data_IF_928401482290
#
_entry.id   IF_928401482290
#
_cell.length_a   1.000
_cell.length_b   1.000
_cell.length_c   1.000
_cell.angle_alpha   90.00
_cell.angle_beta   90.00
_cell.angle_gamma   90.00
#
_symmetry.space_group_name_H-M   'P 1'
#
loop_
_entity.id
_entity.type
_entity.pdbx_description
1 polymer ?
#
# COMPACT_ATOMS: atom_id res chain seq x y z
N UNK A 1 14.11 7.60 -16.32
CA UNK A 1 13.61 7.14 -15.74
C UNK A 1 12.15 6.95 -15.65
N UNK A 2 11.86 5.43 -15.31
CA UNK A 2 10.37 5.21 -15.62
C UNK A 2 9.97 4.33 -14.41
N UNK A 3 8.46 4.56 -13.37
CA UNK A 3 8.27 3.43 -12.98
C UNK A 3 6.96 2.84 -13.75
N UNK A 4 6.34 1.97 -13.12
CA UNK A 4 5.86 0.88 -13.43
C UNK A 4 5.04 0.43 -12.42
N UNK A 5 3.56 0.40 -12.10
CA UNK A 5 3.00 -0.80 -10.80
C UNK A 5 1.35 -1.20 -10.97
N UNK A 6 1.13 -1.86 -10.74
CA UNK A 6 0.22 -2.76 -11.29
C UNK A 6 -0.06 -3.26 -9.55
N UNK A 7 -1.46 -3.31 -9.40
CA UNK A 7 -2.33 -4.49 -7.98
C UNK A 7 -3.31 -4.37 -8.57
N UNK A 8 -4.10 -6.31 -7.59
CA UNK A 8 -5.05 -6.06 -7.84
C UNK A 8 -5.95 -6.30 -6.08
N UNK A 9 -6.96 -6.09 -5.71
CA UNK A 9 -6.97 -6.30 -4.47
C UNK A 9 -8.69 -4.92 -3.81
N UNK A 10 -8.82 -5.10 -2.45
CA UNK A 10 -9.40 -3.73 -2.44
C UNK A 10 -8.86 -2.51 -2.80
N UNK A 11 -9.36 -1.67 -2.84
CA UNK A 11 -8.89 0.06 -3.06
C UNK A 11 -7.39 -0.22 -3.76
N UNK A 12 -7.31 -0.73 -4.67
CA UNK A 12 -6.15 -1.06 -5.67
C UNK A 12 -5.69 -0.10 -6.38
N UNK A 13 -7.25 0.71 -6.89
CA UNK A 13 -6.95 2.16 -7.58
C UNK A 13 -6.07 3.16 -6.37
N UNK A 14 -6.79 3.48 -5.31
CA UNK A 14 -6.07 4.23 -4.25
C UNK A 14 -4.53 3.44 -4.02
N UNK A 15 -3.95 1.98 -3.59
CA UNK A 15 -3.04 1.90 -3.63
C UNK A 15 -1.70 1.96 -4.53
N UNK A 16 -2.12 2.08 -6.04
CA UNK A 16 -1.29 2.50 -6.87
C UNK A 16 -0.98 3.88 -6.79
N UNK A 17 -2.11 4.28 -6.58
CA UNK A 17 -1.81 6.84 -6.14
C UNK A 17 -0.98 6.29 -5.43
N UNK A 18 -0.99 6.16 -4.31
CA UNK A 18 -0.29 6.23 -3.16
C UNK A 18 1.31 5.84 -3.36
N UNK A 19 1.12 4.93 -3.60
CA UNK A 19 2.71 3.97 -3.79
C UNK A 19 3.08 5.04 -5.34
N UNK A 20 2.57 5.45 -5.78
CA UNK A 20 3.23 6.25 -6.87
C UNK A 20 3.76 7.50 -6.32
N UNK A 21 2.60 8.09 -5.54
CA UNK A 21 2.77 9.56 -4.80
C UNK A 21 3.77 8.77 -3.84
N UNK A 22 3.82 8.22 -2.97
CA UNK A 22 5.13 8.26 -1.90
C UNK A 22 6.59 8.46 -2.64
N UNK A 23 6.45 7.30 -3.40
CA UNK A 23 7.77 7.24 -4.62
C UNK A 23 8.05 8.43 -4.85
N UNK A 24 6.96 9.42 -5.77
CA UNK A 24 7.57 10.49 -6.52
C UNK A 24 8.05 11.53 -5.39
N UNK A 25 7.72 11.69 -3.91
CA UNK A 25 8.11 12.55 -2.38
C UNK A 25 9.65 12.07 -2.14
N UNK A 26 9.85 10.57 -1.96
CA UNK A 26 10.98 10.07 -1.53
C UNK A 26 11.94 9.94 -2.48
N UNK A 27 11.71 8.97 -3.94
CA UNK A 27 12.86 9.08 -4.92
C UNK A 27 13.49 9.72 -5.27
N UNK A 28 14.71 10.06 -5.27
CA UNK A 28 15.89 11.17 -6.30
C UNK A 28 15.59 10.27 -7.64
N UNK A 29 15.75 11.41 -8.60
CA UNK A 29 15.43 11.57 -9.59
C UNK A 29 14.70 12.25 -10.78
N UNK A 30 14.63 12.27 -12.08
CA UNK A 30 13.51 13.05 -13.01
C UNK A 30 12.04 11.82 -13.02
N UNK A 31 11.27 12.18 -11.76
CA UNK A 31 9.96 11.55 -11.25
C UNK A 31 8.93 12.36 -11.17
N UNK A 32 7.69 12.51 -11.74
CA UNK A 32 6.74 13.47 -10.96
C UNK A 32 6.75 14.20 -12.39
N UNK A 33 6.93 13.49 -13.84
CA UNK A 33 6.04 14.43 -14.61
C UNK A 33 4.93 14.05 -15.14
N UNK A 34 4.84 13.09 -16.40
CA UNK A 34 3.49 12.41 -16.80
C UNK A 34 3.32 11.24 -15.66
N UNK A 35 2.27 10.91 -16.43
CA UNK A 35 1.30 9.79 -15.85
C UNK A 35 0.56 8.94 -16.36
N UNK A 36 0.28 7.95 -16.67
CA UNK A 36 -0.85 7.06 -17.36
C UNK A 36 -1.16 6.17 -16.60
N UNK A 37 -2.62 6.30 -16.17
CA UNK A 37 -3.47 5.30 -14.71
C UNK A 37 -4.63 4.96 -15.62
N UNK A 38 -4.54 3.49 -15.16
CA UNK A 38 -5.63 2.80 -15.22
C UNK A 38 -6.50 2.04 -14.83
N UNK A 39 -7.65 2.01 -13.97
CA UNK A 39 -8.51 1.27 -12.99
C UNK A 39 -9.57 0.42 -13.69
N UNK A 40 -9.52 -0.69 -13.25
CA UNK A 40 -11.16 -1.33 -13.37
C UNK A 40 -11.38 -2.00 -12.27
N UNK A 41 -13.23 -1.50 -12.22
CA UNK A 41 -14.49 -1.23 -10.79
C UNK A 41 -14.25 -2.80 -10.39
N UNK A 42 -15.13 -3.04 -9.61
CA UNK A 42 -15.48 -4.96 -9.28
C UNK A 42 -16.61 -5.21 -10.44
N UNK A 43 -17.12 -4.29 -10.90
CA UNK A 43 -18.08 -4.30 -11.70
C UNK A 43 -17.96 -3.97 -13.19
N UNK A 44 -16.40 -4.24 -13.22
CA UNK A 44 -15.50 -4.24 -14.54
C UNK A 44 -15.91 -2.81 -15.73
N UNK A 45 -15.88 -2.14 -15.22
CA UNK A 45 -15.76 -0.26 -15.29
C UNK A 45 -14.25 0.10 -15.36
N UNK A 46 -13.93 0.56 -16.91
CA UNK A 46 -12.65 0.80 -17.09
C UNK A 46 -12.40 2.41 -16.92
N UNK A 47 -11.70 3.05 -16.14
CA UNK A 47 -11.10 4.41 -16.03
C UNK A 47 -9.90 4.53 -16.15
N UNK A 48 -9.24 5.63 -17.17
CA UNK A 48 -8.52 6.24 -16.99
C UNK A 48 -7.82 7.56 -17.12
N UNK A 49 -7.05 8.06 -16.82
CA UNK A 49 -6.52 9.09 -16.30
C UNK A 49 -4.77 9.45 -17.03
N UNK A 50 -4.54 10.65 -17.56
CA UNK A 50 -3.29 11.02 -18.31
C UNK A 50 -3.33 12.37 -17.29
N UNK A 51 -1.50 12.86 -17.61
CA UNK A 51 -1.52 13.69 -17.46
C UNK A 51 0.31 13.80 -17.57
N UNK A 52 0.85 15.34 -18.10
CA UNK A 52 1.77 15.13 -19.09
C UNK A 52 2.82 15.97 -17.98
N UNK A 53 2.14 16.35 -17.00
CA UNK A 53 3.37 17.42 -15.49
C UNK A 53 2.83 17.40 -14.62
N UNK A 54 3.29 17.06 -13.83
CA UNK A 54 3.33 17.20 -12.01
C UNK A 54 2.77 15.50 -11.20
N UNK A 55 2.80 14.88 -12.24
CA UNK A 55 2.94 13.36 -11.87
C UNK A 55 1.27 12.97 -10.99
N UNK A 56 1.39 12.96 -9.70
CA UNK A 56 0.35 12.35 -8.79
C UNK A 56 -0.29 13.92 -8.41
N UNK A 57 0.49 14.84 -8.29
CA UNK A 57 0.08 16.26 -8.17
C UNK A 57 -0.75 16.76 -9.00
N UNK A 58 -0.85 16.42 -10.28
CA UNK A 58 -1.97 16.73 -11.32
C UNK A 58 -2.81 15.92 -12.10
N UNK A 59 -2.49 14.69 -11.59
CA UNK A 59 -3.33 13.18 -11.86
C UNK A 59 -4.66 13.27 -12.08
N UNK A 60 -4.99 13.88 -10.72
CA UNK A 60 -6.82 13.66 -10.28
C UNK A 60 -6.80 15.21 -9.78
N UNK A 61 -8.08 15.84 -10.41
CA UNK A 61 -8.23 17.37 -10.36
C UNK A 61 -9.96 16.75 -9.51
N UNK A 62 -10.21 17.88 -8.36
CA UNK A 62 -11.55 18.17 -8.35
C UNK A 62 -11.80 19.92 -8.53
N UNK A 63 -12.66 20.04 -9.13
CA UNK A 63 -13.06 21.39 -9.53
C UNK A 63 -12.12 22.41 -9.95
N UNK A 64 -11.17 23.22 -9.74
CA UNK A 64 -10.02 23.78 -9.76
C UNK A 64 -8.98 23.58 -8.59
N UNK A 65 -8.85 22.48 -7.98
CA UNK A 65 -7.67 21.73 -6.85
C UNK A 65 -7.33 20.42 -7.72
N UNK A 66 -5.71 20.41 -7.93
CA UNK A 66 -5.17 19.54 -8.38
C UNK A 66 -4.54 18.69 -7.25
N UNK A 67 -4.01 17.15 -7.19
CA UNK A 67 -3.47 16.74 -6.90
C UNK A 67 -4.33 16.37 -5.76
N UNK A 68 -5.53 16.07 -5.88
CA UNK A 68 -6.72 15.61 -4.40
C UNK A 68 -6.20 13.77 -5.02
N UNK A 69 -6.88 13.26 -3.65
CA UNK A 69 -7.73 11.77 -4.01
C UNK A 69 -7.92 11.41 -5.49
N UNK A 70 -7.49 10.17 -5.64
CA UNK A 70 -9.01 9.22 -6.62
C UNK A 70 -9.89 9.56 -6.24
N UNK A 71 -10.80 10.03 -7.12
CA UNK A 71 -12.38 9.91 -7.07
C UNK A 71 -12.85 8.39 -6.76
N UNK A 72 -14.20 8.74 -5.75
CA UNK A 72 -14.32 7.33 -5.05
C UNK A 72 -14.32 6.03 -6.13
N UNK A 73 -14.99 6.28 -7.34
CA UNK A 73 -14.51 5.06 -7.80
C UNK A 73 -13.27 4.13 -8.58
N UNK A 74 -12.86 5.36 -8.32
CA UNK A 74 -11.62 5.07 -8.80
C UNK A 74 -10.41 4.34 -7.64
N UNK A 75 -10.81 5.01 -6.63
CA UNK A 75 -9.98 4.65 -5.37
C UNK A 75 -10.53 3.57 -4.42
N UNK A 76 -11.65 2.47 -4.81
CA UNK A 76 -12.39 1.30 -4.73
C UNK A 76 -12.52 0.43 -5.21
N UNK A 77 -11.56 1.12 -7.08
CA UNK A 77 -11.25 -0.31 -8.24
C UNK A 77 -10.49 -1.63 -7.66
N UNK A 78 -10.57 -2.35 -8.54
CA UNK A 78 -10.32 -3.72 -7.47
C UNK A 78 -9.21 -4.41 -8.48
N UNK A 79 -8.82 -3.31 -9.71
CA UNK A 79 -7.46 -3.42 -10.22
C UNK A 79 -6.72 -2.21 -11.00
N UNK A 80 -5.70 -2.14 -10.53
CA UNK A 80 -5.28 -0.49 -11.07
C UNK A 80 -3.57 -0.61 -11.79
N UNK A 81 -3.55 -0.09 -12.86
CA UNK A 81 -2.07 -0.09 -12.93
C UNK A 81 -1.86 1.70 -13.05
N UNK A 82 -0.26 1.59 -13.49
CA UNK A 82 -0.03 3.29 -13.75
C UNK A 82 1.39 3.23 -14.36
N UNK A 83 1.92 3.93 -15.23
CA UNK A 83 3.22 4.44 -15.58
C UNK A 83 3.13 6.06 -15.53
N UNK A 84 4.49 6.44 -14.78
CA UNK A 84 5.17 7.50 -14.69
C UNK A 84 6.72 7.72 -14.91
N UNK A 85 6.72 8.69 -15.13
CA UNK A 85 8.41 9.08 -15.60
C UNK A 85 8.51 10.91 -15.64
N UNK A 86 10.12 11.46 -15.59
CA UNK A 86 10.04 13.08 -15.07
C UNK A 86 9.71 13.36 -16.70
N UNK A 87 10.51 12.96 -17.81
CA UNK A 87 9.63 13.77 -19.00
C UNK A 87 8.58 13.36 -20.04
N UNK A 88 8.01 14.99 -20.39
CA UNK A 88 6.58 14.86 -21.21
C UNK A 88 6.74 13.58 -21.86
N UNK A 89 5.56 12.83 -22.60
CA UNK A 89 5.91 11.74 -23.44
C UNK A 89 4.21 12.06 -24.62
N UNK A 90 4.86 12.03 -25.76
CA UNK A 90 3.39 11.90 -26.41
C UNK A 90 2.76 10.70 -26.13
N UNK A 91 1.49 11.18 -26.47
CA UNK A 91 0.68 9.83 -26.43
C UNK A 91 0.84 9.10 -25.43
N UNK A 92 0.98 9.44 -24.10
CA UNK A 92 0.88 8.77 -23.07
C UNK A 92 -0.33 7.83 -22.86
N UNK A 93 -1.58 8.08 -23.43
CA UNK A 93 -2.29 6.77 -23.61
C UNK A 93 -2.01 5.19 -23.78
N UNK A 94 -1.02 5.31 -24.78
CA UNK A 94 0.02 4.33 -25.67
C UNK A 94 0.62 3.47 -24.39
N UNK A 95 1.06 3.66 -23.48
CA UNK A 95 1.57 3.74 -22.30
C UNK A 95 1.05 2.44 -21.55
N UNK A 96 -0.33 2.56 -21.67
CA UNK A 96 -1.22 1.57 -20.61
C UNK A 96 -2.45 0.97 -21.43
N UNK A 97 -1.89 0.05 -21.70
CA UNK A 97 -2.97 -1.01 -22.76
C UNK A 97 -4.16 -1.63 -21.33
N UNK A 98 -5.48 -1.33 -21.89
CA UNK A 98 -6.37 -1.93 -21.25
C UNK A 98 -7.41 -2.34 -21.75
N UNK A 99 -8.03 -3.36 -21.30
CA UNK A 99 -9.20 -3.75 -21.57
C UNK A 99 -10.34 -4.42 -20.32
N UNK A 100 -11.39 -4.10 -20.41
CA UNK A 100 -12.58 -4.69 -19.22
C UNK A 100 -12.32 -6.27 -19.61
N UNK A 101 -12.60 -7.10 -20.78
CA UNK A 101 -12.63 -8.15 -20.24
C UNK A 101 -10.98 -8.90 -20.21
N UNK A 102 -9.48 -8.34 -20.51
CA UNK A 102 -8.87 -8.71 -20.43
C UNK A 102 -7.72 -8.28 -19.42
N UNK A 103 -7.85 -6.87 -18.52
CA UNK A 103 -7.02 -6.25 -17.96
C UNK A 103 -6.44 -4.89 -18.12
N UNK A 104 -5.41 -4.79 -17.70
CA UNK A 104 -4.42 -3.64 -17.32
C UNK A 104 -3.01 -3.96 -17.95
N UNK A 105 -2.61 -3.49 -18.62
CA UNK A 105 -0.90 -3.92 -19.16
C UNK A 105 0.30 -2.33 -19.62
N UNK A 106 0.93 -2.45 -18.37
CA UNK A 106 2.09 -1.08 -18.62
C UNK A 106 3.47 -1.71 -18.52
N UNK A 107 4.36 -1.02 -17.79
CA UNK A 107 5.69 -1.34 -17.36
C UNK A 107 6.31 -0.06 -16.80
N UNK A 108 7.68 0.01 -17.16
CA UNK A 108 8.64 0.86 -17.06
C UNK A 108 9.39 0.75 -18.24
N UNK A 109 10.04 1.75 -18.65
CA UNK A 109 11.31 1.99 -19.96
C UNK A 109 10.05 2.50 -20.54
N UNK A 110 10.15 1.46 -22.16
CA UNK A 110 9.40 1.67 -23.12
C UNK A 110 7.89 0.63 -23.44
N UNK A 111 7.24 0.64 -22.42
CA UNK A 111 6.39 -0.93 -22.87
C UNK A 111 5.35 -1.11 -24.06
N UNK A 112 5.17 0.84 -24.49
CA UNK A 112 4.71 0.87 -25.87
C UNK A 112 5.70 0.98 -27.72
N UNK A 113 6.85 -0.25 -27.07
CA UNK A 113 7.65 -0.20 -28.21
C UNK A 113 7.01 -1.65 -28.90
N UNK A 114 7.36 -1.60 -30.05
CA UNK A 114 6.33 -2.48 -31.30
C UNK A 114 7.66 -3.53 -30.88
N UNK A 115 6.88 -4.29 -31.27
CA UNK A 115 7.72 -6.09 -31.37
C UNK A 115 7.80 -6.44 -32.29
N UNK A 116 8.35 -8.04 -32.59
CA UNK A 116 8.29 -8.51 -33.92
C UNK A 116 7.37 -8.67 -35.39
N UNK A 117 6.43 -8.47 -34.22
CA UNK A 117 4.86 -8.47 -35.25
C UNK A 117 4.37 -6.87 -35.91
N UNK A 118 4.95 -6.20 -34.99
CA UNK A 118 4.66 -4.79 -35.61
C UNK A 118 3.68 -3.86 -34.46
N UNK A 119 3.09 -5.13 -33.50
CA UNK A 119 2.17 -4.74 -32.60
C UNK A 119 3.19 -4.19 -31.11
N UNK A 120 2.52 -3.51 -30.58
CA UNK A 120 3.56 -2.85 -28.93
C UNK A 120 3.44 -3.45 -28.57
N UNK A 121 4.67 -4.34 -27.48
CA UNK A 121 4.35 -5.29 -26.53
C UNK A 121 3.38 -5.20 -25.44
N UNK A 122 2.78 -3.87 -24.81
CA UNK A 122 2.29 -3.74 -24.07
C UNK A 122 0.61 -4.47 -24.41
N UNK A 123 0.45 -4.04 -25.62
CA UNK A 123 -0.85 -4.77 -26.88
C UNK A 123 -0.86 -5.75 -27.08
N UNK A 124 0.27 -6.17 -27.29
CA UNK A 124 0.61 -7.72 -27.40
C UNK A 124 -0.08 -8.95 -26.37
N UNK A 125 0.50 -8.54 -25.12
CA UNK A 125 0.16 -8.97 -23.77
C UNK A 125 -1.20 -8.68 -23.32
N UNK A 126 -2.02 -7.72 -23.70
CA UNK A 126 -3.69 -7.22 -23.77
C UNK A 126 -4.38 -8.26 -24.65
N UNK A 127 -3.56 -8.01 -25.68
CA UNK A 127 -4.48 -9.39 -26.52
C UNK A 127 -4.20 -10.77 -26.81
N UNK A 128 -3.63 -11.45 -25.62
CA UNK A 128 -3.08 -12.65 -25.41
C UNK A 128 -4.11 -12.99 -24.06
N UNK A 129 -4.09 -11.86 -22.98
CA UNK A 129 -4.69 -11.97 -21.85
C UNK A 129 -6.33 -11.91 -22.75
N UNK A 130 -6.83 -11.37 -23.31
CA UNK A 130 -8.21 -11.07 -24.22
C UNK A 130 -8.44 -12.43 -24.58
N UNK A 131 -7.31 -12.80 -25.22
CA UNK A 131 -7.61 -15.05 -25.40
C UNK A 131 -7.37 -15.92 -24.73
N UNK A 132 -7.68 -14.86 -23.41
CA UNK A 132 -7.91 -16.17 -22.13
C UNK A 132 -6.45 -16.60 -21.36
N UNK A 133 -5.03 -16.00 -22.03
CA UNK A 133 -3.91 -16.07 -21.27
C UNK A 133 -4.27 -16.13 -19.67
N UNK A 134 -3.18 -16.20 -18.72
CA UNK A 134 -2.88 -15.32 -17.27
C UNK A 134 -2.04 -14.26 -17.61
N UNK A 135 -1.68 -13.65 -16.84
CA UNK A 135 -0.78 -12.40 -17.06
C UNK A 135 0.46 -12.52 -16.95
N UNK A 136 0.51 -14.16 -16.40
CA UNK A 136 2.46 -14.56 -16.50
C UNK A 136 2.39 -15.09 -18.09
N UNK A 137 1.54 -16.08 -18.27
CA UNK A 137 1.80 -16.49 -19.50
C UNK A 137 1.94 -15.69 -20.48
N UNK A 138 1.14 -14.70 -20.83
CA UNK A 138 0.88 -13.47 -21.52
C UNK A 138 2.49 -13.07 -22.00
N UNK A 139 2.88 -12.54 -20.67
CA UNK A 139 3.85 -11.39 -20.26
C UNK A 139 5.30 -11.97 -20.91
N UNK A 140 5.21 -13.66 -20.41
CA UNK A 140 6.52 -14.72 -20.48
C UNK A 140 6.48 -14.73 -22.21
N UNK A 141 5.21 -14.86 -22.90
CA UNK A 141 5.25 -15.28 -24.27
C UNK A 141 5.52 -14.52 -25.44
N UNK A 142 5.47 -13.02 -24.83
CA UNK A 142 5.68 -11.90 -25.41
C UNK A 142 7.18 -11.35 -25.24
N UNK A 143 7.34 -11.31 -24.27
CA UNK A 143 8.72 -10.71 -23.79
C UNK A 143 10.29 -12.28 -24.29
N UNK A 144 9.42 -13.30 -24.44
CA UNK A 144 10.47 -14.52 -24.77
C UNK A 144 10.72 -14.64 -26.55
N UNK A 145 9.81 -13.80 -27.40
CA UNK A 145 9.45 -13.70 -28.57
C UNK A 145 10.42 -12.15 -28.97
N UNK A 146 9.98 -11.09 -28.00
CA UNK A 146 11.00 -9.67 -27.99
C UNK A 146 11.76 -9.83 -26.83
N UNK A 147 12.91 -10.50 -26.89
CA UNK A 147 13.90 -10.47 -25.57
C UNK A 147 14.83 -8.73 -26.17
N UNK A 148 14.97 -8.36 -26.55
CA UNK A 148 15.84 -6.61 -27.54
C UNK A 148 14.98 -5.73 -27.30
N UNK A 149 13.74 -5.96 -26.62
CA UNK A 149 12.57 -4.42 -26.06
C UNK A 149 13.63 -3.57 -25.23
N UNK A 150 13.12 -2.55 -25.15
CA UNK A 150 13.61 -1.94 -23.79
C UNK A 150 12.57 -1.42 -23.15
N UNK A 151 12.11 -2.77 -22.55
CA UNK A 151 10.63 -2.68 -21.58
C UNK A 151 10.81 -3.88 -20.76
N UNK A 152 10.28 -3.64 -19.32
CA UNK A 152 10.20 -4.56 -18.53
C UNK A 152 8.22 -4.17 -18.50
N UNK A 153 7.78 -5.27 -18.04
CA UNK A 153 6.08 -5.52 -18.35
C UNK A 153 5.64 -5.64 -16.78
N UNK A 154 4.42 -5.17 -16.85
CA UNK A 154 3.75 -5.35 -15.41
C UNK A 154 2.09 -5.29 -15.76
N UNK A 155 1.76 -6.67 -15.61
CA UNK A 155 0.03 -6.62 -15.69
C UNK A 155 -0.90 -7.13 -14.76
N UNK A 156 -2.08 -7.09 -14.95
CA UNK A 156 -2.76 -7.62 -13.77
C UNK A 156 -4.35 -7.88 -15.02
N UNK A 157 -4.19 -9.64 -15.10
CA UNK A 157 -5.38 -9.72 -15.79
C UNK A 157 -6.98 -9.93 -15.25
N UNK A 158 -7.98 -10.10 -15.51
CA UNK A 158 -9.54 -10.28 -14.81
C UNK A 158 -9.82 -11.28 -14.34
N UNK A 159 -8.92 -12.23 -14.21
CA UNK A 159 -8.86 -12.80 -12.67
C UNK A 159 -8.15 -12.32 -11.48
N UNK A 160 -7.41 -11.25 -11.28
CA UNK A 160 -6.54 -10.51 -10.59
C UNK A 160 -5.22 -10.80 -10.18
N UNK A 161 -4.83 -11.92 -11.47
CA UNK A 161 -3.24 -11.96 -11.16
C UNK A 161 -2.55 -11.33 -11.48
N UNK A 162 -1.70 -10.78 -10.62
CA UNK A 162 -0.30 -9.47 -10.75
C UNK A 162 0.81 -10.19 -11.30
N UNK A 163 1.31 -9.96 -12.34
CA UNK A 163 2.79 -10.34 -12.52
C UNK A 163 3.57 -9.32 -13.73
N UNK A 164 4.60 -9.33 -13.70
CA UNK A 164 5.76 -8.46 -14.48
C UNK A 164 7.09 -9.30 -14.29
N UNK A 165 7.89 -8.82 -15.75
CA UNK A 165 8.98 -9.59 -15.83
C UNK A 165 9.14 -8.35 -16.77
N UNK A 166 10.78 -8.38 -16.69
CA UNK A 166 11.97 -7.26 -17.85
C UNK A 166 12.28 -8.15 -18.77
N UNK A 167 12.27 -7.42 -19.74
CA UNK A 167 13.37 -7.88 -21.02
C UNK A 167 14.53 -8.53 -20.77
N UNK A 168 15.10 -9.25 -21.79
CA UNK A 168 16.37 -9.65 -21.29
C UNK A 168 17.64 -8.11 -21.85
N UNK A 169 16.85 -7.65 -22.52
CA UNK A 169 18.09 -6.47 -22.90
C UNK A 169 17.72 -5.37 -21.14
N UNK A 170 17.00 -5.38 -20.98
CA UNK A 170 16.36 -4.20 -19.57
C UNK A 170 17.17 -5.40 -18.54
N UNK A 171 16.98 -6.78 -18.28
CA UNK A 171 17.73 -6.92 -16.91
C UNK A 171 19.62 -6.85 -16.93
N UNK A 172 20.32 -6.60 -18.52
CA UNK A 172 21.27 -5.56 -18.18
C UNK A 172 21.39 -4.92 -17.54
N UNK A 173 20.57 -3.99 -17.50
CA UNK A 173 20.99 -2.59 -16.43
C UNK A 173 21.13 -2.66 -15.29
N UNK A 174 22.32 -1.89 -14.74
CA UNK A 174 22.50 -1.94 -13.47
C UNK A 174 21.55 -1.26 -12.52
N UNK A 175 20.32 -0.17 -12.82
CA UNK A 175 20.06 0.81 -12.43
C UNK A 175 18.43 0.46 -12.55
N UNK A 176 17.90 -1.04 -12.78
CA UNK A 176 16.38 -1.28 -12.21
C UNK A 176 16.43 -1.87 -11.07
N UNK A 177 15.16 -1.75 -10.49
CA UNK A 177 14.52 -2.29 -9.56
C UNK A 177 13.49 -2.91 -9.67
N UNK A 178 13.37 -3.69 -9.00
CA UNK A 178 11.52 -4.69 -8.85
C UNK A 178 10.86 -5.17 -7.21
N UNK A 179 9.82 -5.19 -6.91
CA UNK A 179 9.59 -5.59 -5.93
C UNK A 179 8.04 -6.07 -6.23
N UNK A 180 7.71 -7.28 -5.48
CA UNK A 180 6.00 -7.92 -5.52
C UNK A 180 6.08 -8.53 -4.04
N UNK A 181 4.69 -8.03 -3.84
CA UNK A 181 4.16 -8.75 -2.34
C UNK A 181 2.65 -9.33 -2.94
N UNK A 182 2.63 -10.04 -1.99
CA UNK A 182 1.18 -10.74 -1.87
C UNK A 182 0.57 -11.07 -0.57
N UNK A 183 -0.27 -10.55 0.06
CA UNK A 183 -1.01 -10.95 1.24
C UNK A 183 -2.22 -11.17 1.23
N UNK A 184 -3.24 -12.14 1.66
CA UNK A 184 -4.60 -11.93 1.90
C UNK A 184 -5.65 -11.75 0.99
N UNK A 185 -5.29 -12.01 -0.07
CA UNK A 185 -5.80 -11.61 -1.63
C UNK A 185 -5.63 -10.32 -2.44
N UNK A 186 -5.10 -9.71 -1.93
CA UNK A 186 -4.02 -8.70 -2.32
C UNK A 186 -2.57 -9.11 -3.16
N UNK A 187 -2.40 -8.41 -3.87
CA UNK A 187 -1.35 -8.55 -5.07
C UNK A 187 -0.77 -6.81 -5.83
N UNK A 188 0.40 -6.90 -5.48
CA UNK A 188 0.95 -5.66 -6.30
C UNK A 188 2.73 -6.12 -6.51
N UNK A 189 3.12 -5.42 -7.71
CA UNK A 189 4.02 -5.13 -8.60
C UNK A 189 4.53 -4.07 -8.69
N UNK A 190 6.09 -3.61 -8.88
CA UNK A 190 6.68 -2.30 -8.66
C UNK A 190 7.48 -2.51 -9.79
N UNK A 191 7.92 -2.11 -10.36
CA UNK A 191 9.12 -1.68 -11.70
C UNK A 191 9.79 -0.71 -11.83
N UNK A 192 10.91 -0.37 -11.29
CA UNK A 192 11.28 0.91 -12.13
C UNK A 192 12.62 0.88 -12.39
N UNK A 193 13.10 1.92 -13.52
CA UNK A 193 14.65 2.14 -13.41
C UNK A 193 15.14 3.73 -13.17
N UNK A 194 16.33 3.66 -12.94
CA UNK A 194 17.40 4.66 -12.38
C UNK A 194 16.26 6.17 -11.71
N UNK A 195 15.75 5.34 -10.46
CA UNK A 195 15.38 6.58 -9.16
C UNK A 195 16.14 5.70 -8.29
N UNK A 196 16.02 6.80 -7.17
CA UNK A 196 17.24 6.29 -6.19
C UNK A 196 16.48 6.48 -4.29
N UNK A 197 16.24 6.07 -3.17
CA UNK A 197 17.23 4.63 -3.85
C UNK A 197 16.84 3.26 -4.12
N UNK A 198 17.56 2.51 -4.67
CA UNK A 198 16.97 1.60 -6.14
C UNK A 198 16.01 0.69 -4.88
N UNK A 199 16.64 -0.13 -4.44
CA UNK A 199 16.09 -1.73 -3.90
C UNK A 199 14.83 -1.30 -3.32
N UNK A 200 15.55 -0.29 -2.25
CA UNK A 200 14.60 0.03 -0.90
C UNK A 200 13.44 0.85 -1.00
N UNK A 201 13.32 1.29 -2.17
CA UNK A 201 12.46 2.19 -2.44
C UNK A 201 10.71 1.17 -3.24
N UNK A 202 11.39 0.22 -3.94
CA UNK A 202 10.66 -0.58 -4.84
C UNK A 202 9.91 -1.45 -3.66
N UNK A 203 10.11 -2.33 -2.60
CA UNK A 203 9.53 -2.80 -1.50
C UNK A 203 8.89 -1.33 -0.43
N UNK A 204 9.49 -0.30 -0.32
CA UNK A 204 8.47 0.22 0.13
C UNK A 204 6.94 0.87 -0.17
N UNK A 205 7.26 0.98 -1.67
CA UNK A 205 6.11 1.62 -2.51
C UNK A 205 4.93 -0.17 -2.75
N UNK A 206 5.90 -0.93 -2.64
CA UNK A 206 4.48 -2.23 -2.49
C UNK A 206 3.91 -2.59 -0.97
N UNK A 207 4.75 -2.27 0.15
CA UNK A 207 3.93 -2.20 1.28
C UNK A 207 3.17 -0.92 1.63
N UNK A 208 3.53 -0.02 1.33
CA UNK A 208 2.21 1.46 1.16
C UNK A 208 0.75 0.79 0.28
N UNK A 209 1.18 0.30 -1.00
CA UNK A 209 0.35 -0.26 -1.56
C UNK A 209 -0.98 -1.53 -0.82
N UNK A 210 -0.06 -2.23 -0.07
CA UNK A 210 -0.51 -3.38 0.52
C UNK A 210 -1.61 -2.94 1.81
N UNK A 211 -0.84 -1.75 2.65
CA UNK A 211 -1.21 -1.52 3.71
C UNK A 211 -2.73 -0.19 3.54
N UNK A 212 -2.80 -0.16 1.85
CA UNK A 212 -4.11 0.31 1.88
C UNK A 212 -4.65 -0.93 1.44
N UNK A 213 -4.68 -1.42 0.60
CA UNK A 213 -5.44 -2.69 0.19
C UNK A 213 -5.57 -3.48 1.53
N UNK A 214 -5.22 -3.62 2.07
CA UNK A 214 -5.47 -4.60 3.13
C UNK A 214 -6.55 -3.82 5.04
N UNK A 215 -5.93 -2.49 4.50
CA UNK A 215 -6.59 -1.73 5.36
C UNK A 215 -5.95 -1.90 6.87
N UNK A 216 -5.77 -1.20 7.74
CA UNK A 216 -5.68 -1.70 9.45
C UNK A 216 -6.22 -3.06 9.93
N UNK A 217 -5.43 -3.53 10.38
CA UNK A 217 -5.84 -5.23 11.02
C UNK A 217 -7.46 -4.71 11.76
N UNK A 218 -8.23 -5.58 11.23
CA UNK A 218 -9.78 -5.91 12.10
C UNK A 218 -9.58 -5.90 13.43
N UNK A 219 -9.59 -4.76 14.65
CA UNK A 219 -9.68 -5.50 16.19
C UNK A 219 -10.48 -6.86 16.35
N UNK A 220 -9.82 -7.89 17.26
CA UNK A 220 -11.01 -9.25 17.73
C UNK A 220 -11.50 -8.57 19.16
N UNK A 221 -11.33 -7.34 19.36
CA UNK A 221 -12.17 -6.84 20.20
C UNK A 221 -11.91 -5.26 20.54
N UNK A 222 -12.61 -4.60 21.60
CA UNK A 222 -12.21 -3.51 22.06
C UNK A 222 -11.78 -3.28 23.44
N UNK A 223 -11.19 -2.20 24.11
CA UNK A 223 -10.88 -2.21 25.91
C UNK A 223 -11.12 -0.77 25.89
N UNK A 224 -12.16 -0.26 26.97
CA UNK A 224 -12.33 1.05 27.34
C UNK A 224 -11.35 1.38 28.30
N UNK A 225 -10.51 2.68 28.03
CA UNK A 225 -9.78 3.26 29.33
C UNK A 225 -10.37 4.49 29.85
N UNK A 226 -10.93 4.61 30.83
CA UNK A 226 -11.15 6.12 31.15
C UNK A 226 -10.28 6.90 32.18
N UNK A 227 -10.14 8.18 32.18
CA UNK A 227 -9.74 8.53 33.27
C UNK A 227 -10.50 8.14 34.77
N UNK A 228 -9.11 8.15 35.91
CA UNK A 228 -9.79 8.04 37.13
C UNK A 228 -8.80 6.56 36.93
N UNK A 229 -8.92 5.67 35.68
CA UNK A 229 -8.55 4.29 36.19
C UNK A 229 -6.85 4.28 36.61
N UNK A 230 -6.57 3.22 37.70
CA UNK A 230 -5.50 3.18 38.52
C UNK A 230 -4.35 2.72 37.38
N UNK A 231 -3.15 3.55 37.70
CA UNK A 231 -2.06 3.20 37.33
C UNK A 231 -0.87 2.01 38.58
N UNK A 232 -0.54 0.85 37.92
CA UNK A 232 -0.15 0.05 39.55
C UNK A 232 1.20 -0.24 38.90
N UNK A 233 2.24 -0.80 39.92
CA UNK A 233 3.42 -1.14 39.99
C UNK A 233 3.25 -2.53 39.10
N UNK A 234 3.92 -2.77 37.78
CA UNK A 234 3.74 -4.35 37.31
C UNK A 234 5.25 -4.58 36.63
N UNK A 235 5.29 -6.08 36.13
CA UNK A 235 6.70 -6.42 35.18
C UNK A 235 6.44 -5.72 34.08
N UNK A 236 5.35 -5.38 33.75
CA UNK A 236 5.37 -5.36 31.88
C UNK A 236 4.11 -4.37 31.88
N UNK A 237 4.03 -3.69 30.87
CA UNK A 237 2.75 -2.77 30.72
C UNK A 237 1.84 -3.30 29.99
N UNK A 238 0.67 -3.29 30.51
CA UNK A 238 -0.55 -4.25 30.88
C UNK A 238 -1.39 -3.12 30.77
N UNK A 239 -3.17 -3.83 29.97
CA UNK A 239 -4.20 -3.27 30.15
C UNK A 239 -5.25 -4.79 30.94
N UNK A 240 -5.86 -4.16 32.48
CA UNK A 240 -6.45 -5.21 32.72
C UNK A 240 -8.22 -4.67 32.82
N UNK A 241 -8.57 -5.45 32.40
CA UNK A 241 -10.46 -4.96 31.89
C UNK A 241 -11.12 -6.35 33.14
N UNK A 242 -12.54 -5.60 32.83
CA UNK A 242 -13.73 -6.19 33.67
C UNK A 242 -14.69 -7.15 32.62
N UNK A 243 -15.55 -7.62 33.11
CA UNK A 243 -16.28 -8.60 32.35
C UNK A 243 -16.64 -7.53 30.60
N UNK A 244 -16.97 -6.50 31.02
CA UNK A 244 -17.24 -5.02 29.90
C UNK A 244 -16.31 -4.48 28.76
N UNK A 245 -14.92 -4.88 29.37
CA UNK A 245 -14.25 -4.37 28.52
C UNK A 245 -13.63 -3.35 29.11
N UNK A 246 -14.01 -2.63 30.19
CA UNK A 246 -13.79 -1.61 30.70
C UNK A 246 -12.76 -1.34 31.65
N UNK A 247 -11.16 -1.22 31.38
CA UNK A 247 -10.05 -1.35 31.93
C UNK A 247 -9.95 -1.00 33.59
N UNK A 248 -9.91 -1.89 34.19
CA UNK A 248 -9.66 -1.67 36.29
C UNK A 248 -8.65 -1.32 36.20
N UNK A 249 -7.56 -1.38 35.84
CA UNK A 249 -6.30 -0.93 36.14
C UNK A 249 -5.22 -1.06 34.70
N UNK A 250 -4.16 -0.31 35.12
CA UNK A 250 -3.27 0.07 34.08
C UNK A 250 -1.57 -0.70 34.76
N UNK A 251 -1.13 -1.51 34.71
CA UNK A 251 0.39 -1.90 34.54
C UNK A 251 1.39 -1.38 34.26
N UNK A 252 2.24 -0.92 35.13
CA UNK A 252 3.58 0.01 34.44
C UNK A 252 5.30 -0.45 35.28
N UNK A 253 6.37 -1.19 34.38
CA UNK A 253 6.95 -1.42 35.33
C UNK A 253 8.42 -0.10 35.86
N UNK A 254 7.59 0.98 35.83
CA UNK A 254 8.59 2.24 35.38
C UNK A 254 7.81 3.09 37.03
N UNK A 255 8.29 3.17 38.21
CA UNK A 255 7.92 3.78 39.46
C UNK A 255 7.58 4.80 39.43
N UNK A 256 8.13 5.37 38.35
CA UNK A 256 7.92 7.44 38.37
C UNK A 256 6.47 7.65 38.14
N UNK A 257 6.08 6.44 36.75
CA UNK A 257 5.17 6.66 36.59
C UNK A 257 3.73 5.79 37.79
N UNK A 258 3.87 5.37 38.32
CA UNK A 258 3.19 5.16 39.73
C UNK A 258 2.65 6.51 40.64
N UNK A 259 3.42 6.66 41.25
CA UNK A 259 3.78 8.20 41.78
C UNK A 259 3.72 9.33 42.06
N UNK A 260 4.13 9.73 40.78
CA UNK A 260 4.03 11.37 40.52
C UNK A 260 3.10 11.64 39.75
N UNK A 261 3.48 13.07 39.16
CA UNK A 261 2.12 13.52 38.14
C UNK A 261 3.60 13.64 36.59
N UNK A 262 3.08 12.79 35.56
CA UNK A 262 3.45 12.43 34.01
C UNK A 262 2.51 12.67 32.68
N UNK A 263 3.42 12.46 32.44
CA UNK A 263 3.03 12.80 30.48
C UNK A 263 3.78 11.77 29.62
N UNK A 264 3.31 10.57 29.20
CA UNK A 264 4.00 9.51 28.58
C UNK A 264 3.55 8.58 27.84
N UNK A 265 3.86 7.98 27.43
CA UNK A 265 3.55 6.42 26.50
C UNK A 265 3.18 5.59 27.30
N UNK A 266 1.76 5.23 27.92
CA UNK A 266 1.04 4.28 29.04
C UNK A 266 0.80 3.24 28.72
N UNK A 267 0.71 2.95 27.57
CA UNK A 267 -0.50 1.71 26.75
C UNK A 267 0.55 1.71 25.44
N UNK A 268 1.62 0.93 25.39
CA UNK A 268 2.66 0.27 24.28
C UNK A 268 1.50 -0.65 22.85
N UNK A 269 2.11 -0.18 21.91
CA UNK A 269 1.66 -1.57 20.98
C UNK A 269 1.75 -2.20 21.61
N UNK A 270 0.93 -3.48 21.35
CA UNK A 270 1.40 -4.83 21.67
C UNK A 270 1.43 -5.36 23.07
N UNK A 271 1.10 -4.53 24.16
CA UNK A 271 0.74 -4.44 25.53
C UNK A 271 -0.43 -5.23 25.63
N UNK A 272 -0.08 -6.56 26.84
CA UNK A 272 -1.22 -7.64 26.64
C UNK A 272 -3.13 -7.25 27.47
N UNK A 273 -3.69 -8.04 27.26
CA UNK A 273 -5.09 -7.05 27.39
C UNK A 273 -5.24 -8.34 28.49
N UNK A 274 -5.62 -8.27 29.51
CA UNK A 274 -6.42 -9.06 30.50
C UNK A 274 -7.83 -8.91 31.07
N UNK A 275 -8.85 -10.07 30.85
CA UNK A 275 -10.23 -10.19 31.66
C UNK A 275 -9.69 -11.13 32.70
N UNK A 276 -9.73 -10.22 33.86
CA UNK A 276 -9.00 -11.03 35.00
C UNK A 276 -7.98 -11.16 34.88
N UNK A 277 -7.71 -13.18 35.31
CA UNK A 277 -6.49 -13.42 35.12
C UNK A 277 -6.05 -13.97 33.58
N UNK A 278 -6.83 -13.96 32.44
CA UNK A 278 -6.80 -14.25 31.05
C UNK A 278 -6.01 -13.34 29.93
N UNK A 279 -5.42 -13.97 29.25
CA UNK A 279 -5.06 -12.77 28.52
C UNK A 279 -6.08 -12.90 27.39
N UNK A 280 -6.50 -11.75 26.51
CA UNK A 280 -7.64 -11.57 25.85
C UNK A 280 -6.99 -11.36 24.97
N UNK A 281 -5.77 -10.47 24.75
CA UNK A 281 -5.26 -10.10 23.39
C UNK A 281 -4.25 -9.05 23.75
N UNK A 282 -3.76 -7.97 22.69
CA UNK A 282 -2.49 -7.63 22.88
C UNK A 282 -3.06 -5.91 21.94
N UNK A 283 -2.91 -4.92 22.20
CA UNK A 283 -3.09 -3.35 21.98
C UNK A 283 -2.73 -3.69 20.76
N UNK A 284 -3.65 -2.60 19.83
CA UNK A 284 -3.01 -2.14 18.17
C UNK A 284 -2.44 -1.07 18.00
N UNK A 285 -2.00 -0.42 19.05
CA UNK A 285 -1.35 1.30 19.09
C UNK A 285 -0.63 1.34 19.96
N UNK A 286 -0.42 2.69 20.39
CA UNK A 286 0.27 3.28 21.55
C UNK A 286 -0.22 4.40 21.32
N UNK A 287 -0.35 4.71 23.31
CA UNK A 287 -1.36 5.67 23.35
C UNK A 287 -0.80 6.36 24.52
N UNK A 288 -0.55 7.83 24.41
CA UNK A 288 -0.12 8.61 25.10
C UNK A 288 -0.97 8.90 26.31
N UNK A 289 -0.46 8.84 27.77
CA UNK A 289 -1.54 8.60 29.31
C UNK A 289 -0.86 10.35 30.03
N UNK A 290 -1.65 11.02 30.53
CA UNK A 290 -1.48 11.67 31.20
C UNK A 290 -2.08 11.06 32.60
N UNK A 291 -0.90 11.32 33.73
CA UNK A 291 -1.12 10.60 35.11
C UNK A 291 -1.24 11.45 36.18
N UNK A 292 -2.02 11.39 37.27
CA UNK A 292 -2.16 11.95 38.13
C UNK A 292 -1.98 11.39 39.92
N UNK A 293 -1.21 11.24 40.57
CA UNK A 293 -1.60 10.29 42.24
C UNK A 293 -1.69 9.11 41.57
N UNK A 294 -1.20 8.39 40.83
CA UNK A 294 -1.10 6.80 40.65
C UNK A 294 -2.52 6.12 39.89
N UNK A 295 -3.13 7.42 39.47
CA UNK A 295 -4.78 6.96 38.04
C UNK A 295 -4.42 8.07 37.03
N UNK A 296 -4.78 7.66 36.06
CA UNK A 296 -4.81 8.30 34.34
C UNK A 296 -5.60 9.59 34.64
N UNK A 297 -5.19 10.80 34.41
CA UNK A 297 -5.92 11.92 33.99
C UNK A 297 -6.87 12.02 32.66
N UNK A 298 -5.80 11.66 31.83
CA UNK A 298 -6.59 11.60 30.55
C UNK A 298 -5.80 10.30 29.71
N UNK A 299 -6.06 10.04 28.14
CA UNK A 299 -6.02 8.84 27.28
C UNK A 299 -6.06 9.36 26.49
N UNK A 300 -5.01 9.63 25.24
CA UNK A 300 -5.25 10.51 24.10
C UNK A 300 -5.66 11.98 24.10
N UNK A 301 -5.49 12.97 25.47
CA UNK A 301 -5.71 14.06 25.81
C UNK A 301 -7.57 13.72 25.51
N UNK A 302 -7.77 12.51 26.26
CA UNK A 302 -9.45 12.38 26.12
C UNK A 302 -9.84 11.97 27.53
N UNK A 303 -10.82 11.84 28.01
CA UNK A 303 -11.24 11.43 29.46
C UNK A 303 -11.68 9.84 29.36
N UNK A 304 -11.53 9.10 28.22
CA UNK A 304 -12.48 7.64 27.68
C UNK A 304 -11.97 7.86 26.47
N UNK A 305 -11.32 6.72 26.44
CA UNK A 305 -11.04 6.07 25.01
C UNK A 305 -11.16 4.69 24.66
N UNK A 306 -11.78 4.14 23.51
CA UNK A 306 -11.88 3.08 23.11
C UNK A 306 -10.50 2.32 22.38
N UNK A 307 -10.35 1.56 22.17
CA UNK A 307 -9.34 0.68 21.50
C UNK A 307 -8.67 -0.70 21.48
N UNK A 308 -8.93 -1.23 19.85
CA UNK A 308 -8.93 -2.20 19.55
C UNK A 308 -7.48 -3.25 20.39
N UNK A 309 -7.77 -4.52 20.32
CA UNK A 309 -6.68 -5.59 20.78
C UNK A 309 -6.62 -6.85 19.52
N UNK A 310 -5.71 -7.29 19.43
CA UNK A 310 -5.55 -8.40 18.79
C UNK A 310 -5.23 -9.42 19.48
N UNK A 311 -5.98 -11.15 19.19
CA UNK A 311 -5.55 -12.49 20.15
C UNK A 311 -4.41 -12.84 19.92
N UNK A 312 -3.94 -12.44 17.98
CA UNK A 312 -2.64 -12.95 17.52
C UNK A 312 -1.39 -12.19 18.04
N UNK A 313 -0.29 -12.13 18.94
CA UNK A 313 0.80 -11.45 18.30
C UNK A 313 1.54 -11.05 17.00
N UNK A 314 1.66 -12.37 16.16
CA UNK A 314 2.55 -12.78 15.51
C UNK A 314 2.04 -11.28 14.28
N UNK A 315 0.41 -11.16 14.33
CA UNK A 315 -0.16 -10.46 13.16
C UNK A 315 0.29 -9.02 13.15
N UNK A 316 1.17 -8.38 14.39
CA UNK A 316 1.45 -7.29 15.29
C UNK A 316 2.80 -6.69 14.46
N UNK A 317 3.58 -7.60 14.40
CA UNK A 317 4.82 -7.33 14.01
C UNK A 317 4.99 -7.38 12.37
N UNK A 318 5.44 -5.94 12.10
CA UNK A 318 5.95 -6.39 10.87
C UNK A 318 6.80 -7.29 10.62
N UNK A 319 6.66 -8.11 9.08
CA UNK A 319 7.70 -8.84 8.87
C UNK A 319 9.46 -8.40 8.27
#
# INVERSE_FOLDING_TARGET
>A
MTIGIAAHGPNAGLAVYRSLRATERVGAGSIGGFASFGAISADGKLMRYETQRGGTSTLFIEGEITGTDPPPDVATAASAAVISSGPDRPQPEKLLAADTLAGLVTGHRMPMTTGADGISVNQQVLNLMKGGHSAQDAVDAVLDRNPEVDAGLVAVDRSGQVYGRNSARVLRRPDIAEARASRAGASVIVFYNSIRPHTVLAALATEIALDIMLGLPKPDGQVKVNAGTPVIPGRERAVYCDANNVAIHVTGHDFELVSGQGHCTGIDLGSPVYKGSKLIGHTMFETKIIFRDGKLAFVSDQKSVSFGYRRALAELTCP
#
